data_IF_094435582683
#
_entry.id   IF_094435582683
#
_cell.length_a   1.000
_cell.length_b   1.000
_cell.length_c   1.000
_cell.angle_alpha   90.00
_cell.angle_beta   90.00
_cell.angle_gamma   90.00
#
_symmetry.space_group_name_H-M   'P 1'
#
loop_
_entity.id
_entity.type
_entity.pdbx_description
1 polymer ?
#
# COMPACT_ATOMS: atom_id res chain seq x y z
N UNK A 1 3.20 7.46 30.96
CA UNK A 1 3.64 6.45 29.55
C UNK A 1 2.40 7.66 28.63
N UNK A 2 2.30 8.11 27.89
CA UNK A 2 1.57 9.00 26.95
C UNK A 2 0.52 7.67 26.55
N UNK A 3 -1.04 7.81 26.53
CA UNK A 3 -2.25 7.10 26.09
C UNK A 3 -2.49 7.74 24.31
N UNK A 4 -1.61 7.20 23.43
CA UNK A 4 -2.05 7.43 22.55
C UNK A 4 -3.56 7.39 21.72
N UNK A 5 -4.47 6.36 22.10
CA UNK A 5 -5.49 6.34 22.11
C UNK A 5 -6.97 7.67 22.03
N UNK A 6 -6.09 8.23 23.75
CA UNK A 6 -6.80 9.29 24.14
C UNK A 6 -7.10 10.41 23.19
N UNK A 7 -6.07 10.73 22.32
CA UNK A 7 -7.10 12.16 21.62
C UNK A 7 -7.74 11.72 20.72
N UNK A 8 -8.18 10.49 19.75
CA UNK A 8 -9.35 9.92 18.82
C UNK A 8 -10.41 10.08 19.38
N UNK A 9 -10.78 9.81 20.81
CA UNK A 9 -11.77 9.78 21.54
C UNK A 9 -12.32 11.36 21.77
N UNK A 10 -11.87 12.21 21.91
CA UNK A 10 -11.93 13.82 21.95
C UNK A 10 -12.42 14.08 20.76
N UNK A 11 -11.06 13.81 19.78
CA UNK A 11 -11.86 14.71 18.14
C UNK A 11 -12.23 14.08 17.32
N UNK A 12 -13.07 12.94 17.67
CA UNK A 12 -14.51 12.34 17.24
C UNK A 12 -15.64 12.67 17.77
N UNK A 13 -15.42 13.08 19.03
CA UNK A 13 -16.71 13.62 19.88
C UNK A 13 -17.36 14.84 19.45
N UNK A 14 -16.86 15.80 18.97
CA UNK A 14 -16.93 17.03 18.33
C UNK A 14 -16.62 17.29 16.35
N UNK A 15 -18.33 18.30 15.85
CA UNK A 15 -17.89 19.03 14.99
C UNK A 15 -17.07 20.14 14.79
N UNK A 16 -16.00 19.59 14.34
CA UNK A 16 -15.36 21.02 14.23
C UNK A 16 -14.95 21.05 12.75
N UNK A 17 -14.42 22.79 12.34
CA UNK A 17 -14.01 22.86 11.41
C UNK A 17 -12.36 22.43 11.38
N UNK A 18 -11.36 22.60 10.59
CA UNK A 18 -9.98 22.15 10.29
C UNK A 18 -9.29 23.22 11.11
N UNK A 19 -9.72 24.11 11.35
CA UNK A 19 -8.88 24.77 11.96
C UNK A 19 -9.21 25.31 13.80
N UNK A 20 -10.51 25.29 13.91
CA UNK A 20 -10.80 24.62 15.48
C UNK A 20 -9.93 23.32 15.99
N UNK A 21 -10.04 22.30 15.13
CA UNK A 21 -10.08 21.07 15.38
C UNK A 21 -8.29 20.75 15.75
N UNK A 22 -7.61 21.52 14.52
CA UNK A 22 -6.22 21.54 15.01
C UNK A 22 -5.87 22.86 15.91
N UNK A 23 -6.39 23.54 16.38
CA UNK A 23 -5.98 24.49 17.91
C UNK A 23 -6.45 23.55 19.04
N UNK A 24 -7.54 22.75 18.60
CA UNK A 24 -7.61 21.41 19.92
C UNK A 24 -7.24 20.55 20.21
N UNK A 25 -6.44 19.83 18.96
CA UNK A 25 -5.06 18.95 19.14
C UNK A 25 -4.04 19.58 19.65
N UNK A 26 -3.81 20.31 19.16
CA UNK A 26 -2.11 21.67 19.77
C UNK A 26 -2.52 21.98 20.94
N UNK A 27 -3.75 21.95 21.50
CA UNK A 27 -3.85 22.01 23.40
C UNK A 27 -3.77 21.42 23.99
N UNK A 28 -4.45 19.96 23.42
CA UNK A 28 -4.48 18.99 24.37
C UNK A 28 -2.63 18.57 24.15
N UNK A 29 -2.16 18.28 23.37
CA UNK A 29 -0.58 18.11 23.18
C UNK A 29 0.17 19.04 23.86
N UNK A 30 -0.35 20.33 24.27
CA UNK A 30 0.42 21.22 24.77
C UNK A 30 0.45 20.57 26.34
N UNK A 31 -1.31 20.06 26.45
CA UNK A 31 -1.47 20.20 28.27
C UNK A 31 -0.59 18.75 28.16
N UNK A 32 -0.98 17.42 27.56
CA UNK A 32 0.00 15.98 27.57
C UNK A 32 1.56 16.78 27.88
N UNK A 33 2.13 17.16 26.42
CA UNK A 33 3.50 17.05 26.86
C UNK A 33 4.47 17.64 27.87
N UNK A 34 3.55 18.86 28.78
CA UNK A 34 3.67 19.58 30.33
C UNK A 34 3.57 18.63 31.43
N UNK A 35 2.41 17.19 30.59
CA UNK A 35 2.05 16.73 32.38
C UNK A 35 3.57 15.56 32.18
N UNK A 36 3.72 14.99 30.81
CA UNK A 36 4.66 13.57 30.82
C UNK A 36 6.42 14.44 30.86
N UNK A 37 6.53 15.70 30.55
CA UNK A 37 7.69 16.06 30.25
C UNK A 37 8.60 16.00 29.25
N UNK A 38 7.73 15.93 28.37
CA UNK A 38 8.48 15.79 27.25
C UNK A 38 7.85 16.27 25.57
N UNK A 39 7.77 16.77 24.87
CA UNK A 39 6.85 16.97 23.68
C UNK A 39 6.55 15.62 23.04
N UNK A 40 5.49 16.33 22.69
CA UNK A 40 4.05 15.05 22.37
C UNK A 40 3.99 14.77 20.33
N UNK A 41 4.89 15.78 19.66
CA UNK A 41 4.77 15.61 18.48
C UNK A 41 5.80 14.48 17.89
N UNK A 42 5.06 13.47 17.23
CA UNK A 42 5.16 12.23 16.48
C UNK A 42 5.05 11.26 17.33
N UNK A 43 4.30 11.16 18.71
CA UNK A 43 4.46 10.73 19.48
C UNK A 43 2.53 10.39 20.01
N UNK A 44 1.59 11.36 19.78
CA UNK A 44 0.65 12.29 20.26
C UNK A 44 -0.50 11.25 20.03
N UNK A 45 -0.73 10.84 18.86
CA UNK A 45 -1.66 9.73 18.58
C UNK A 45 -1.17 9.19 17.41
N UNK A 46 -1.92 8.02 16.80
CA UNK A 46 -1.23 7.10 16.21
C UNK A 46 -1.41 7.52 14.44
N UNK A 47 -2.37 8.47 14.36
CA UNK A 47 -2.20 9.04 12.87
C UNK A 47 -0.97 10.30 12.72
N UNK A 48 -0.28 10.46 13.60
CA UNK A 48 1.33 11.36 13.88
C UNK A 48 1.73 10.58 12.78
N UNK A 49 1.68 9.13 12.34
CA UNK A 49 2.93 8.70 11.47
C UNK A 49 2.65 8.79 10.05
N UNK A 50 1.21 9.87 9.81
CA UNK A 50 1.21 10.45 8.30
C UNK A 50 1.26 11.69 8.37
N UNK A 51 1.62 12.50 9.67
CA UNK A 51 1.74 13.49 9.61
C UNK A 51 2.45 14.06 8.44
N UNK A 52 2.14 15.68 8.00
CA UNK A 52 2.84 16.40 7.27
C UNK A 52 2.92 18.10 7.58
N UNK A 53 4.15 18.45 7.60
CA UNK A 53 4.28 19.81 8.69
C UNK A 53 3.93 20.68 7.46
N UNK A 54 3.79 20.26 6.16
CA UNK A 54 3.49 21.28 4.86
C UNK A 54 1.99 21.61 4.85
N UNK A 55 1.64 20.67 5.21
CA UNK A 55 0.14 20.96 5.29
C UNK A 55 -0.11 22.55 6.31
N UNK A 56 -1.62 22.85 5.76
CA UNK A 56 -1.66 24.15 6.79
C UNK A 56 -2.34 23.71 7.91
N UNK A 57 -3.05 22.80 8.26
CA UNK A 57 -3.33 22.12 9.45
C UNK A 57 -3.20 20.54 9.62
N UNK A 58 -2.43 20.31 10.06
CA UNK A 58 -0.80 19.44 9.99
C UNK A 58 -1.44 18.19 10.83
N UNK A 59 -1.90 18.32 11.91
CA UNK A 59 -2.43 17.48 12.62
C UNK A 59 -3.74 16.71 12.48
N UNK A 60 -4.43 17.47 11.92
CA UNK A 60 -6.18 17.51 11.41
C UNK A 60 -6.21 16.92 9.96
N UNK A 61 -5.38 17.39 9.15
CA UNK A 61 -4.90 16.51 7.68
C UNK A 61 -4.48 15.23 8.01
N UNK A 62 -3.77 15.04 9.17
CA UNK A 62 -2.97 13.86 9.55
C UNK A 62 -4.19 12.78 10.14
N UNK A 63 -5.19 13.53 11.21
CA UNK A 63 -6.08 12.73 11.62
C UNK A 63 -6.93 12.40 10.26
N UNK A 64 -7.60 13.28 9.47
CA UNK A 64 -8.26 12.87 8.37
C UNK A 64 -7.61 11.50 7.43
N UNK A 65 -6.63 11.86 7.22
CA UNK A 65 -5.48 10.74 6.35
C UNK A 65 -5.89 9.36 6.84
N UNK A 66 -5.70 9.54 8.27
CA UNK A 66 -5.41 7.69 9.24
C UNK A 66 -7.33 7.74 9.22
N UNK A 67 -7.93 8.78 9.18
CA UNK A 67 -9.99 8.03 9.15
C UNK A 67 -9.80 7.28 8.21
N UNK A 68 -9.25 8.18 6.68
CA UNK A 68 -9.67 7.38 5.90
C UNK A 68 -9.01 6.46 5.38
N UNK A 69 -8.04 6.37 5.99
CA UNK A 69 -7.09 4.98 5.63
C UNK A 69 -8.35 3.44 6.64
N UNK A 70 -8.62 3.82 7.71
CA UNK A 70 -9.85 2.96 8.38
C UNK A 70 -10.88 2.61 7.11
N UNK A 71 -10.92 3.26 6.49
CA UNK A 71 -12.41 2.72 5.16
C UNK A 71 -12.00 2.70 3.94
N UNK A 72 -10.48 2.60 3.62
CA UNK A 72 -10.44 2.00 2.26
C UNK A 72 -9.93 1.02 2.00
N UNK A 73 -10.05 0.20 3.00
CA UNK A 73 -9.48 -1.53 2.50
C UNK A 73 -10.76 -2.47 2.59
N UNK A 74 -11.84 -1.58 3.83
CA UNK A 74 -13.22 -1.98 3.92
C UNK A 74 -13.71 -1.85 2.71
N UNK A 75 -13.92 -0.51 1.92
CA UNK A 75 -14.04 0.07 0.76
C UNK A 75 -14.39 -0.93 -0.21
N UNK A 76 -12.93 -1.40 -0.38
CA UNK A 76 -12.37 -2.01 -1.60
C UNK A 76 -12.75 -3.56 -1.44
N UNK A 77 -12.99 -4.04 0.32
CA UNK A 77 -13.30 -5.63 0.52
C UNK A 77 -14.83 -5.36 0.21
N UNK A 78 -15.75 -4.88 0.43
CA UNK A 78 -17.08 -4.87 0.31
C UNK A 78 -17.38 -4.81 -1.25
N UNK A 79 -16.46 -3.91 -1.73
CA UNK A 79 -16.97 -3.75 -3.31
C UNK A 79 -16.42 -5.38 -4.40
N UNK A 80 -16.13 -6.29 -3.54
CA UNK A 80 -15.52 -7.51 -3.74
C UNK A 80 -14.48 -7.57 -4.70
N UNK A 81 -13.49 -6.34 -4.91
CA UNK A 81 -12.44 -6.28 -5.54
C UNK A 81 -11.21 -7.20 -5.49
N UNK A 82 -10.95 -7.88 -6.32
CA UNK A 82 -10.06 -9.22 -6.62
C UNK A 82 -9.00 -8.91 -7.52
N UNK A 83 -9.24 -8.18 -8.45
CA UNK A 83 -8.27 -7.58 -9.47
C UNK A 83 -7.20 -6.76 -9.28
N UNK A 84 -6.23 -6.57 -10.03
CA UNK A 84 -4.86 -5.71 -9.30
C UNK A 84 -5.26 -4.28 -9.86
N UNK A 85 -5.80 -4.39 -11.62
CA UNK A 85 -5.85 -3.44 -12.59
C UNK A 85 -7.51 -2.88 -12.26
N UNK A 86 -8.27 -3.14 -11.16
CA UNK A 86 -9.43 -2.38 -10.84
C UNK A 86 -8.94 -2.20 -9.74
N UNK A 87 -8.18 -2.56 -8.90
CA UNK A 87 -7.85 -2.23 -7.54
C UNK A 87 -7.39 -0.89 -7.98
N UNK A 88 -6.03 -0.57 -8.70
CA UNK A 88 -5.49 0.44 -9.23
C UNK A 88 -6.29 1.75 -9.53
N UNK A 89 -7.44 1.04 -10.63
CA UNK A 89 -8.58 2.22 -11.04
C UNK A 89 -9.25 2.76 -10.12
N UNK A 90 -9.40 2.05 -9.23
CA UNK A 90 -10.67 2.76 -8.44
C UNK A 90 -9.38 3.80 -6.57
N UNK A 91 -8.43 2.74 -6.60
CA UNK A 91 -7.24 3.60 -5.94
C UNK A 91 -7.17 4.41 -6.20
N UNK A 92 -6.40 5.06 -7.50
CA UNK A 92 -6.04 6.33 -8.16
C UNK A 92 -7.08 7.35 -8.18
N UNK A 93 -8.39 7.03 -8.84
CA UNK A 93 -9.74 7.69 -8.87
C UNK A 93 -9.59 8.25 -7.02
N UNK A 94 -10.20 7.76 -6.50
CA UNK A 94 -10.15 7.90 -4.95
C UNK A 94 -9.22 8.36 -3.98
N UNK A 95 -8.01 8.31 -4.62
CA UNK A 95 -6.49 9.10 -3.75
C UNK A 95 -6.34 10.32 -4.45
N UNK A 96 -7.08 10.31 -6.21
CA UNK A 96 -7.00 11.59 -6.46
C UNK A 96 -8.17 12.82 -5.99
N UNK A 97 -9.01 12.17 -6.11
CA UNK A 97 -10.15 12.94 -4.72
C UNK A 97 -10.26 13.23 -3.75
N UNK A 98 -9.04 13.04 -2.76
CA UNK A 98 -9.03 12.69 -1.23
C UNK A 98 -7.79 13.67 -1.26
N UNK A 99 -6.36 13.65 -2.22
CA UNK A 99 -5.45 14.53 -2.18
C UNK A 99 -6.25 15.84 -2.73
N UNK A 100 -6.81 16.41 -3.42
CA UNK A 100 -7.18 17.37 -3.81
C UNK A 100 -8.26 18.11 -2.38
N UNK A 101 -9.50 16.69 -1.89
CA UNK A 101 -9.81 17.73 -1.10
C UNK A 101 -8.83 17.79 0.54
N UNK A 102 -7.84 17.35 0.67
CA UNK A 102 -6.79 17.63 1.45
C UNK A 102 -5.98 18.84 1.51
N UNK A 103 -5.66 19.23 0.04
CA UNK A 103 -4.71 19.99 -0.23
C UNK A 103 -3.37 19.04 -0.12
N UNK A 104 -3.17 18.22 -0.43
CA UNK A 104 -2.04 16.84 -0.17
C UNK A 104 -1.85 15.90 -1.22
N UNK A 105 -0.78 15.80 -1.60
CA UNK A 105 -0.58 13.87 -2.28
C UNK A 105 -0.71 13.11 -1.23
N UNK A 106 -1.57 12.09 -1.54
CA UNK A 106 -1.48 11.04 -0.83
C UNK A 106 -0.49 9.86 -1.51
N UNK A 107 0.01 9.98 -2.13
CA UNK A 107 1.46 8.78 -2.76
C UNK A 107 1.84 8.42 -1.30
N UNK A 108 1.56 7.24 -0.96
CA UNK A 108 2.35 6.42 0.29
C UNK A 108 1.33 6.85 1.70
N UNK A 109 0.89 7.57 1.46
CA UNK A 109 -0.20 7.61 3.16
C UNK A 109 -1.56 7.28 2.61
N UNK A 110 -1.66 7.07 1.51
CA UNK A 110 -3.50 6.54 1.04
C UNK A 110 -4.25 5.74 1.84
N UNK A 111 -3.41 4.75 2.22
CA UNK A 111 -4.39 3.53 3.17
C UNK A 111 -3.14 2.54 3.38
N UNK A 112 -3.39 1.61 4.41
CA UNK A 112 -2.76 0.65 4.92
C UNK A 112 -1.67 0.03 4.23
N UNK A 113 -1.69 -0.19 2.59
CA UNK A 113 -1.48 -1.28 1.61
C UNK A 113 -0.27 -0.19 1.30
N UNK A 114 -0.23 0.50 1.49
CA UNK A 114 0.84 1.69 0.76
C UNK A 114 2.01 1.45 1.14
N UNK A 115 2.41 0.90 2.76
CA UNK A 115 3.23 0.59 3.11
C UNK A 115 4.34 -0.61 2.61
N UNK A 116 3.48 -2.03 1.69
CA UNK A 116 4.24 -2.85 0.93
C UNK A 116 3.34 -2.71 -0.90
N UNK A 117 3.58 -1.33 -0.94
CA UNK A 117 4.00 -1.00 -2.49
C UNK A 117 4.91 -0.93 -3.17
N UNK A 118 4.90 -1.27 -3.99
CA UNK A 118 6.48 -1.58 -5.26
C UNK A 118 5.87 -0.72 -6.38
N UNK A 119 6.68 0.78 -7.00
CA UNK A 119 6.05 0.78 -7.89
C UNK A 119 6.69 0.42 -9.17
N UNK A 120 7.74 -0.29 -9.02
CA UNK A 120 8.08 -1.13 -10.32
C UNK A 120 7.67 -2.02 -11.09
N UNK A 121 6.38 -2.14 -10.45
CA UNK A 121 5.05 -3.23 -10.66
C UNK A 121 4.19 -2.83 -10.88
N UNK A 122 3.47 -3.35 -12.15
CA UNK A 122 2.06 -3.53 -12.97
C UNK A 122 1.18 -3.60 -11.84
N UNK A 123 0.61 -2.38 -12.14
CA UNK A 123 -0.81 -1.93 -10.76
C UNK A 123 -0.15 -2.14 -9.33
N UNK A 124 0.86 -1.00 -9.33
CA UNK A 124 1.57 -1.10 -7.85
C UNK A 124 0.98 -0.74 -6.54
N UNK A 125 -0.11 -0.02 -6.76
CA UNK A 125 -1.01 0.14 -6.02
C UNK A 125 -2.36 -1.13 -5.59
N UNK A 126 -2.61 -1.85 -6.67
CA UNK A 126 -3.72 -2.81 -6.81
C UNK A 126 -2.98 -4.07 -6.31
N UNK A 127 -1.83 -4.41 -6.89
CA UNK A 127 -0.89 -5.37 -6.20
C UNK A 127 -0.69 -5.24 -4.56
N UNK A 128 0.01 -4.31 -4.38
CA UNK A 128 -0.57 -3.72 -2.35
C UNK A 128 -1.49 -4.07 -2.31
N UNK A 129 -2.47 -3.38 -2.16
CA UNK A 129 -4.00 -4.12 -1.85
C UNK A 129 -4.25 -5.44 -1.85
N UNK A 130 -4.04 -6.47 -2.80
CA UNK A 130 -4.14 -7.79 -3.01
C UNK A 130 -2.94 -8.40 -2.15
N UNK A 131 -1.79 -7.86 -1.70
CA UNK A 131 -0.95 -8.66 -0.50
C UNK A 131 -1.59 -8.60 0.72
N UNK A 132 -1.50 -7.32 0.89
CA UNK A 132 -2.17 -6.56 2.28
C UNK A 132 -3.71 -7.56 2.63
N UNK A 133 -4.50 -7.46 1.43
CA UNK A 133 -5.54 -8.43 1.92
C UNK A 133 -5.43 -9.95 2.09
N UNK A 134 -4.23 -10.22 1.64
CA UNK A 134 -3.89 -11.54 1.62
C UNK A 134 -3.40 -11.96 3.42
N UNK A 135 -2.43 -11.38 3.65
CA UNK A 135 -1.99 -11.05 4.84
C UNK A 135 -3.18 -11.33 5.74
N UNK A 136 -3.89 -10.17 5.50
CA UNK A 136 -5.15 -9.64 6.53
C UNK A 136 -6.30 -11.32 6.57
N UNK A 137 -6.34 -11.74 5.46
CA UNK A 137 -7.20 -13.01 5.54
C UNK A 137 -6.46 -14.37 6.22
N UNK A 138 -4.84 -14.67 5.67
CA UNK A 138 -4.06 -15.54 6.60
C UNK A 138 -4.62 -15.41 8.18
N UNK A 139 -3.83 -13.84 8.52
CA UNK A 139 -3.78 -13.46 10.12
C UNK A 139 -4.96 -13.96 10.64
N UNK A 140 -6.24 -13.71 10.09
CA UNK A 140 -7.70 -13.84 10.78
C UNK A 140 -7.76 -15.44 10.69
N UNK A 141 -7.63 -16.19 9.39
CA UNK A 141 -7.89 -17.38 9.06
C UNK A 141 -6.67 -18.63 10.47
N UNK A 142 -5.64 -17.70 10.54
CA UNK A 142 -5.09 -18.44 12.08
C UNK A 142 -5.52 -17.85 13.27
N UNK A 143 -5.99 -16.93 13.47
CA UNK A 143 -6.63 -16.77 14.56
C UNK A 143 -7.92 -17.75 14.75
N UNK A 144 -8.69 -17.76 13.81
CA UNK A 144 -10.24 -18.79 14.03
C UNK A 144 -9.21 -19.97 13.57
N UNK A 145 -8.38 -20.47 13.49
CA UNK A 145 -8.18 -21.69 13.34
C UNK A 145 -7.44 -22.44 15.12
N UNK A 146 -7.87 -21.41 16.09
CA UNK A 146 -6.52 -21.50 17.08
C UNK A 146 -8.09 -22.26 18.47
N UNK A 147 -8.57 -23.37 17.75
CA UNK A 147 -9.25 -23.82 19.10
C UNK A 147 -8.01 -24.64 19.83
N UNK A 148 -7.55 -24.45 21.42
CA UNK A 148 -6.86 -25.28 22.38
C UNK A 148 -5.63 -24.74 22.38
N UNK A 149 -5.36 -23.24 22.40
CA UNK A 149 -4.10 -22.56 22.77
C UNK A 149 -2.75 -22.66 22.56
N UNK A 150 -2.21 -23.61 21.56
CA UNK A 150 -1.08 -23.87 21.14
C UNK A 150 -1.19 -23.61 19.47
N UNK A 151 0.04 -22.45 19.44
CA UNK A 151 0.54 -22.26 18.20
C UNK A 151 1.40 -23.11 17.19
N UNK A 152 0.48 -23.49 16.50
CA UNK A 152 1.58 -24.42 15.63
C UNK A 152 1.39 -23.82 13.98
N UNK A 153 2.58 -22.93 13.83
CA UNK A 153 2.52 -22.07 12.67
C UNK A 153 3.13 -23.27 11.92
N UNK A 154 2.28 -24.47 11.97
CA UNK A 154 2.72 -25.41 10.19
C UNK A 154 2.40 -23.81 9.15
N UNK A 155 3.52 -22.92 8.86
CA UNK A 155 3.19 -22.46 7.87
C UNK A 155 3.92 -23.38 7.13
N UNK A 156 3.35 -23.61 5.39
CA UNK A 156 3.98 -24.63 4.27
C UNK A 156 5.16 -23.68 4.23
N UNK A 157 6.11 -24.33 3.91
CA UNK A 157 7.31 -23.52 3.33
C UNK A 157 7.27 -22.52 2.63
N UNK A 158 7.41 -21.57 1.96
CA UNK A 158 6.91 -20.81 0.17
C UNK A 158 7.13 -22.08 -0.83
N UNK A 159 8.28 -22.42 -0.64
CA UNK A 159 9.04 -24.02 -1.59
C UNK A 159 8.41 -24.72 -1.60
N UNK A 160 7.73 -25.51 -0.47
CA UNK A 160 6.40 -26.69 -0.45
C UNK A 160 5.55 -25.99 -1.24
N UNK A 161 4.36 -24.81 -1.28
CA UNK A 161 3.10 -24.39 -1.75
C UNK A 161 3.27 -24.36 -3.06
N UNK A 162 4.82 -23.98 -3.04
CA UNK A 162 5.16 -23.62 -4.94
C UNK A 162 5.28 -24.87 -5.75
N UNK A 163 6.19 -25.88 -4.77
CA UNK A 163 5.97 -27.46 -5.57
C UNK A 163 4.86 -27.86 -5.94
N UNK A 164 3.90 -28.29 -5.20
CA UNK A 164 2.91 -28.39 -5.07
C UNK A 164 1.88 -27.90 -6.35
N UNK A 165 2.14 -26.59 -6.45
CA UNK A 165 1.21 -25.61 -6.99
C UNK A 165 1.85 -25.77 -8.72
N UNK A 166 2.83 -26.37 -9.00
CA UNK A 166 3.86 -26.67 -10.45
C UNK A 166 3.87 -28.07 -10.51
N UNK A 167 3.59 -28.97 -9.43
CA UNK A 167 2.85 -30.67 -9.89
C UNK A 167 1.98 -30.61 -10.23
N UNK A 168 0.61 -29.76 -9.08
CA UNK A 168 -0.53 -29.69 -9.94
C UNK A 168 -0.52 -29.36 -11.43
N UNK A 169 0.26 -28.27 -11.99
CA UNK A 169 0.47 -28.08 -13.36
C UNK A 169 0.67 -28.92 -14.50
N UNK A 170 1.69 -29.83 -13.49
CA UNK A 170 2.22 -30.67 -14.62
C UNK A 170 1.66 -32.16 -14.91
N UNK A 171 0.68 -32.16 -14.11
CA UNK A 171 -0.45 -33.33 -14.15
C UNK A 171 -1.33 -32.76 -15.31
N UNK A 172 -2.10 -32.04 -15.57
CA UNK A 172 -3.21 -31.13 -16.49
C UNK A 172 -1.96 -31.26 -17.80
N UNK A 173 -1.30 -31.08 -18.36
CA UNK A 173 -0.13 -31.03 -19.43
C UNK A 173 0.02 -32.39 -19.97
N UNK A 174 -0.38 -33.49 -19.18
CA UNK A 174 -0.01 -35.31 -19.25
C UNK A 174 -1.53 -35.12 -20.61
N UNK A 175 -2.75 -35.10 -20.22
CA UNK A 175 -3.93 -35.27 -20.37
C UNK A 175 -3.88 -34.65 -21.77
N UNK A 176 -3.31 -33.58 -22.60
CA UNK A 176 -3.47 -32.98 -23.33
C UNK A 176 -2.89 -33.18 -24.42
N UNK A 177 -1.63 -33.77 -24.48
CA UNK A 177 -0.69 -33.80 -25.03
C UNK A 177 -0.59 -35.47 -26.40
N UNK A 178 -1.99 -36.19 -25.89
CA UNK A 178 -2.21 -37.59 -26.58
C UNK A 178 -3.44 -36.79 -27.77
N UNK A 179 -3.87 -35.68 -27.86
CA UNK A 179 -4.78 -35.66 -29.04
C UNK A 179 -4.46 -34.98 -29.85
N UNK A 180 -3.29 -34.10 -30.06
CA UNK A 180 -2.87 -33.67 -31.34
C UNK A 180 -1.42 -34.13 -32.16
N UNK A 181 -1.43 -35.56 -32.07
CA UNK A 181 -0.32 -36.04 -33.22
C UNK A 181 -0.75 -36.66 -34.44
N UNK A 182 -2.09 -36.43 -34.81
CA UNK A 182 -3.18 -36.59 -35.71
C UNK A 182 -3.78 -35.06 -36.27
N UNK A 183 -3.02 -34.73 -37.43
CA UNK A 183 -3.28 -33.58 -38.63
C UNK A 183 -2.10 -32.73 -38.77
N UNK A 184 -1.48 -33.69 -39.52
CA UNK A 184 -0.32 -33.03 -40.30
C UNK A 184 -0.49 -32.73 -41.99
N UNK A 185 -0.47 -31.51 -42.59
CA UNK A 185 -0.53 -31.42 -43.77
C UNK A 185 -1.34 -30.54 -44.13
N UNK A 186 -0.92 -29.17 -44.54
CA UNK A 186 -0.75 -28.57 -45.87
C UNK A 186 -0.45 -26.82 -45.98
N UNK A 187 0.22 -26.78 -47.22
CA UNK A 187 1.49 -25.68 -47.30
C UNK A 187 1.45 -24.12 -47.43
N UNK A 188 1.81 -23.91 -47.34
CA UNK A 188 1.97 -21.86 -47.38
C UNK A 188 2.36 -21.82 -49.19
N UNK A 189 2.01 -20.46 -49.60
CA UNK A 189 3.71 -19.87 -49.76
C UNK A 189 3.50 -18.01 -49.62
N UNK A 190 4.77 -17.81 -48.33
CA UNK A 190 5.58 -17.01 -48.99
C UNK A 190 5.29 -15.34 -49.11
N UNK A 191 5.56 -14.22 -48.63
CA UNK A 191 5.82 -12.85 -49.13
C UNK A 191 6.72 -11.98 -47.95
N UNK A 192 7.50 -12.01 -47.68
CA UNK A 192 9.02 -10.88 -47.93
C UNK A 192 9.00 -9.75 -46.26
N UNK A 193 10.04 -10.01 -45.53
CA UNK A 193 10.00 -9.53 -44.17
C UNK A 193 10.92 -8.13 -44.93
N UNK A 194 11.55 -7.74 -43.59
CA UNK A 194 11.04 -5.81 -42.98
C UNK A 194 11.73 -4.80 -43.13
N UNK A 195 11.29 -3.83 -43.54
CA UNK A 195 11.98 -2.24 -43.56
C UNK A 195 12.18 -1.86 -42.15
N UNK A 196 13.19 -1.90 -41.46
CA UNK A 196 13.71 -1.79 -39.69
C UNK A 196 13.59 0.01 -40.27
N UNK A 197 12.73 0.18 -38.79
CA UNK A 197 12.70 1.38 -38.53
C UNK A 197 13.80 1.94 -37.37
N UNK A 198 14.24 3.55 -37.38
CA UNK A 198 15.45 3.31 -36.31
C UNK A 198 14.80 3.83 -34.81
N UNK A 199 15.60 3.04 -34.18
CA UNK A 199 15.37 3.31 -32.81
C UNK A 199 15.70 4.22 -32.17
N UNK A 200 15.14 5.24 -31.89
CA UNK A 200 15.74 6.25 -31.50
C UNK A 200 16.16 5.84 -29.44
N UNK A 201 17.43 5.97 -29.03
CA UNK A 201 17.80 6.03 -27.96
C UNK A 201 17.97 7.13 -27.09
N UNK A 202 16.80 6.49 -25.99
CA UNK A 202 16.64 7.34 -24.68
C UNK A 202 17.53 8.06 -24.10
N UNK A 203 17.77 9.68 -24.18
CA UNK A 203 19.32 10.09 -23.56
C UNK A 203 19.20 9.37 -22.15
N UNK A 204 20.52 8.84 -21.55
CA UNK A 204 20.90 8.22 -20.38
C UNK A 204 21.35 9.84 -19.74
N UNK A 205 20.00 10.14 -18.17
CA UNK A 205 20.64 11.18 -17.74
C UNK A 205 21.59 10.87 -16.49
N UNK A 206 22.70 11.14 -16.75
CA UNK A 206 24.13 10.81 -15.49
C UNK A 206 23.29 11.95 -14.29
N UNK A 207 23.47 11.40 -13.27
CA UNK A 207 22.90 11.87 -12.05
C UNK A 207 24.23 12.66 -11.78
N UNK A 208 24.60 13.42 -11.46
CA UNK A 208 26.03 14.14 -11.26
C UNK A 208 25.56 14.61 -9.20
N UNK A 209 26.43 13.37 -8.55
CA UNK A 209 26.63 13.42 -7.12
C UNK A 209 27.17 14.96 -6.80
N UNK A 210 27.14 15.54 -6.26
CA UNK A 210 27.69 17.28 -5.59
C UNK A 210 27.66 16.64 -3.83
N UNK A 211 29.00 15.83 -3.56
CA UNK A 211 29.70 15.62 -2.42
C UNK A 211 29.60 17.19 -1.37
N UNK A 212 28.93 17.47 -0.63
CA UNK A 212 29.14 18.58 0.34
C UNK A 212 30.41 18.35 1.34
N UNK A 213 31.56 19.15 1.01
CA UNK A 213 32.20 18.98 2.40
C UNK A 213 31.87 19.74 3.33
N UNK A 214 32.04 19.11 4.88
CA UNK A 214 31.89 20.17 5.93
C UNK A 214 32.72 20.90 5.85
N UNK A 215 32.66 22.10 5.87
CA UNK A 215 33.96 23.27 6.84
C UNK A 215 34.01 22.79 8.33
N UNK A 216 34.85 21.94 8.76
CA UNK A 216 35.43 22.27 10.24
C UNK A 216 35.49 23.81 10.80
N UNK A 217 34.90 24.93 11.35
CA UNK A 217 34.81 25.67 12.00
C UNK A 217 36.04 25.61 13.25
N UNK A 218 37.19 26.39 12.96
CA UNK A 218 37.39 26.65 14.24
C UNK A 218 37.35 28.04 14.47
#
# INVERSE_FOLDING_TARGET
>A
MWDQSKPEKLIKALPFDSFSLQHIIDTDKLIGSTAVGYNLCGTYAPFCAVCSKWAENPCVTAFRIYERMGEVCPMFSAAGIDAPAIAQVVADVDKFLASESLGLDLCGRYAPFCAVCDKSEEYPCGQAYLRYKAVEDFSTKALYAQAGGQLIISAPRWDDALTQALEDISVDDAELNEAEENNVAEEQPVAEEPAALPQEEKPRRSFRIATARRRNAE
#
